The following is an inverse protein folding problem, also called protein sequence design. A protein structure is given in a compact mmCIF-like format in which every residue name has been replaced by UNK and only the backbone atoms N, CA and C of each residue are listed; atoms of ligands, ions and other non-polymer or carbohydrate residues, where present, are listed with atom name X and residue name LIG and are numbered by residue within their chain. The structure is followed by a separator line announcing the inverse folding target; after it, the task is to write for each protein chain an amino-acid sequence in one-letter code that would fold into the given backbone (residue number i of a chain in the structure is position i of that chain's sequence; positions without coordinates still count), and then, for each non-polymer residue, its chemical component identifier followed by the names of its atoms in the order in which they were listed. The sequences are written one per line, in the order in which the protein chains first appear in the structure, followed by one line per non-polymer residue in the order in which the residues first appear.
data_IF_303082705514
#
_entry.id   IF_303082705514
#
_cell.length_a   1.000
_cell.length_b   1.000
_cell.length_c   1.000
_cell.angle_alpha   90.00
_cell.angle_beta   90.00
_cell.angle_gamma   90.00
#
_symmetry.space_group_name_H-M   'P 1'
#
loop_
_entity.id
_entity.type
_entity.pdbx_description
1 polymer ?
#
# COMPACT_ATOMS: atom_id res chain seq x y z
N UNK A 1 -8.11 -0.86 -10.38
CA UNK A 1 -8.06 -0.26 -9.64
C UNK A 1 -6.90 0.87 -9.91
N UNK A 2 -6.75 2.25 -9.03
CA UNK A 2 -5.93 3.22 -9.51
C UNK A 2 -4.23 3.19 -9.79
N UNK A 3 -3.49 2.68 -10.17
CA UNK A 3 -1.85 2.83 -10.43
C UNK A 3 -1.38 3.23 -9.47
N UNK A 4 -1.85 4.35 -9.07
CA UNK A 4 -1.04 5.44 -7.75
C UNK A 4 -1.68 5.03 -6.35
N UNK A 5 -2.81 4.15 -5.93
CA UNK A 5 -2.83 3.66 -4.89
C UNK A 5 -2.27 2.19 -4.75
N UNK A 6 -1.61 1.88 -5.80
CA UNK A 6 -0.54 0.45 -5.70
C UNK A 6 0.71 0.90 -5.20
N UNK A 7 1.12 2.31 -5.94
CA UNK A 7 2.24 2.82 -5.98
C UNK A 7 2.26 3.33 -4.12
N UNK A 8 1.58 3.84 -3.63
CA UNK A 8 1.37 4.02 -2.00
C UNK A 8 1.27 2.61 -1.08
N UNK A 9 0.27 1.44 -1.62
CA UNK A 9 0.71 0.49 -0.81
C UNK A 9 1.81 -0.09 -0.93
N UNK A 10 2.58 -0.03 -2.19
CA UNK A 10 3.99 -0.37 -1.96
C UNK A 10 5.02 0.43 -1.41
N UNK A 11 4.82 1.80 -1.09
CA UNK A 11 5.75 2.43 -0.27
C UNK A 11 5.52 2.24 1.04
N UNK A 12 4.53 1.96 1.51
CA UNK A 12 4.03 1.30 3.12
C UNK A 12 4.81 0.32 3.65
N UNK A 13 4.95 -0.90 2.15
CA UNK A 13 5.30 -1.83 2.38
C UNK A 13 6.96 -2.27 2.40
N UNK A 14 7.40 -1.28 1.22
CA UNK A 14 8.74 -1.08 2.04
C UNK A 14 9.17 -0.62 3.02
N UNK A 15 8.67 0.06 3.81
CA UNK A 15 8.48 0.42 4.99
C UNK A 15 8.01 -0.18 6.53
N UNK A 16 7.53 -1.62 6.30
CA UNK A 16 6.51 -2.22 7.18
C UNK A 16 7.05 -2.00 9.00
N UNK A 17 6.51 -1.88 9.31
CA UNK A 17 6.22 -1.27 10.86
C UNK A 17 6.62 -0.49 11.26
N UNK A 18 7.58 0.28 10.20
CA UNK A 18 7.64 2.00 10.32
C UNK A 18 6.63 2.92 10.08
N UNK A 19 6.59 3.71 11.46
CA UNK A 19 5.79 4.90 10.55
C UNK A 19 6.34 5.96 9.61
N UNK A 20 5.83 6.40 8.46
CA UNK A 20 6.19 7.24 7.33
C UNK A 20 5.48 8.42 7.61
N UNK A 21 6.00 9.39 7.58
CA UNK A 21 5.48 10.88 7.38
C UNK A 21 4.35 11.12 6.26
N UNK A 22 3.23 11.62 6.15
CA UNK A 22 2.14 11.84 5.80
C UNK A 22 2.78 12.72 4.63
N UNK A 23 3.57 13.92 5.26
CA UNK A 23 4.19 15.20 4.34
C UNK A 23 4.89 14.39 3.48
N UNK A 24 5.99 13.53 3.90
CA UNK A 24 6.57 12.66 2.99
C UNK A 24 5.83 12.15 2.18
N UNK A 25 5.05 11.47 2.18
CA UNK A 25 4.29 10.27 1.65
C UNK A 25 3.63 10.73 0.49
N UNK A 26 3.24 12.35 0.80
CA UNK A 26 2.32 13.32 -0.03
C UNK A 26 3.20 13.53 -1.54
N UNK A 27 4.36 13.98 -0.97
CA UNK A 27 5.14 14.76 -1.70
C UNK A 27 5.88 13.74 -2.35
N UNK A 28 6.54 12.73 -2.04
CA UNK A 28 6.66 11.32 -2.77
C UNK A 28 5.91 10.93 -4.02
N UNK A 29 4.43 10.82 -3.51
CA UNK A 29 3.63 10.44 -4.52
C UNK A 29 3.24 10.99 -5.14
N UNK A 30 4.06 12.64 -5.11
CA UNK A 30 2.99 14.26 -5.85
C UNK A 30 1.66 14.12 -6.08
N UNK A 31 0.85 14.18 -4.92
CA UNK A 31 -0.43 14.47 -4.29
C UNK A 31 -0.58 15.62 -3.19
N UNK A 32 -2.00 16.15 -2.95
CA UNK A 32 -2.32 16.66 -1.71
C UNK A 32 -2.60 15.55 -0.74
N UNK A 33 -2.71 16.69 0.05
CA UNK A 33 -2.28 15.64 1.48
C UNK A 33 -3.83 15.14 1.75
N UNK A 34 -5.09 16.18 1.09
CA UNK A 34 -6.26 15.50 1.06
C UNK A 34 -6.65 14.13 0.53
N UNK A 35 -5.69 14.08 -0.98
CA UNK A 35 -5.55 13.15 -1.81
C UNK A 35 -5.15 11.61 -1.05
N UNK A 36 -4.09 11.94 -0.22
CA UNK A 36 -3.34 10.87 0.66
C UNK A 36 -4.16 10.44 1.25
N UNK A 37 -4.98 11.01 2.07
CA UNK A 37 -5.96 10.78 3.19
C UNK A 37 -6.98 9.72 2.94
N UNK A 38 -7.71 10.63 1.68
CA UNK A 38 -8.94 9.31 0.87
C UNK A 38 -8.12 8.36 0.39
N UNK A 39 -6.89 8.29 0.02
CA UNK A 39 -6.35 7.06 -0.27
C UNK A 39 -6.03 6.01 0.67
N UNK A 40 -5.97 6.37 1.47
CA UNK A 40 -5.37 5.68 3.25
C UNK A 40 -6.80 5.31 3.32
N UNK A 41 -7.91 5.77 3.18
CA UNK A 41 -9.31 5.36 3.46
C UNK A 41 -9.75 4.19 2.55
N UNK A 42 -9.85 4.62 1.23
CA UNK A 42 -10.18 3.45 0.20
C UNK A 42 -9.30 1.96 0.67
N UNK A 43 -7.80 1.92 1.32
CA UNK A 43 -7.09 0.87 1.42
C UNK A 43 -7.33 0.39 2.70
N UNK A 44 -8.17 1.22 3.73
CA UNK A 44 -8.80 0.32 5.21
C UNK A 44 -10.02 -0.22 4.57
N UNK A 45 -10.83 0.70 3.66
CA UNK A 45 -11.99 0.07 3.29
C UNK A 45 -11.74 -1.43 2.40
N UNK A 46 -10.90 -1.52 1.81
CA UNK A 46 -10.71 -2.26 1.31
C UNK A 46 -9.86 -3.94 1.73
N UNK A 47 -9.88 -3.60 3.38
CA UNK A 47 -9.44 -4.68 4.51
C UNK A 47 -7.79 -4.29 4.65
N UNK A 48 -7.21 -3.16 4.27
CA UNK A 48 -6.13 -3.17 4.57
C UNK A 48 -5.28 -2.28 5.73
N UNK A 49 -5.08 -3.09 6.81
CA UNK A 49 -4.71 -2.40 8.35
C UNK A 49 -3.56 -1.37 7.71
N UNK A 50 -3.91 0.10 8.12
CA UNK A 50 -3.05 1.13 7.90
C UNK A 50 -2.91 1.72 9.58
N UNK A 51 -2.35 2.45 10.37
CA UNK A 51 -2.02 2.94 11.28
C UNK A 51 -1.92 4.17 11.42
N UNK A 52 -2.12 5.36 12.32
CA UNK A 52 -1.92 6.50 11.26
C UNK A 52 -2.76 7.36 11.34
N UNK A 53 -2.33 8.86 11.30
CA UNK A 53 -2.60 9.87 10.78
C UNK A 53 -2.16 10.92 10.36
N UNK A 54 -2.25 11.58 8.91
CA UNK A 54 -1.90 12.83 8.30
C UNK A 54 -0.55 13.74 8.78
N UNK A 55 -0.57 13.96 9.39
CA UNK A 55 0.18 14.86 10.06
C UNK A 55 1.33 14.14 11.39
N UNK A 56 0.99 13.06 11.41
CA UNK A 56 2.01 11.73 12.36
C UNK A 56 2.83 10.87 11.70
N UNK A 57 1.88 10.76 10.44
CA UNK A 57 2.46 9.63 9.36
C UNK A 57 1.66 8.27 9.58
N UNK A 58 2.12 7.59 8.65
CA UNK A 58 1.34 6.14 8.19
C UNK A 58 1.91 4.82 8.34
N UNK A 59 1.67 3.48 8.78
CA UNK A 59 2.27 2.27 9.06
C UNK A 59 1.24 1.26 8.34
N UNK A 60 1.72 -0.03 7.97
CA UNK A 60 1.00 -1.07 8.17
C UNK A 60 1.16 -1.81 9.41
N UNK A 61 -0.14 -1.79 9.95
CA UNK A 61 0.03 -2.87 11.45
C UNK A 61 0.16 -4.06 11.24
N UNK A 62 -0.09 -4.82 9.79
CA UNK A 62 0.34 -6.24 9.18
C UNK A 62 0.66 -6.49 7.80
N UNK A 63 1.09 -7.80 7.82
CA UNK A 63 1.01 -7.56 5.61
C UNK A 63 -0.18 -7.54 5.55
N UNK A 64 -0.77 -7.27 4.31
CA UNK A 64 -2.35 -7.66 4.02
C UNK A 64 -2.46 -8.91 3.54
N UNK A 65 -3.25 -9.89 4.10
CA UNK A 65 -3.70 -10.94 3.35
C UNK A 65 -4.29 -10.65 1.80
N UNK A 66 -4.41 -9.55 1.89
CA UNK A 66 -5.54 -9.27 0.53
C UNK A 66 -4.10 -9.41 -0.67
N UNK A 67 -4.78 -10.78 -1.84
CA UNK A 67 -4.26 -11.22 -2.60
C UNK A 67 -4.46 -9.81 -3.89
N UNK A 68 -4.08 -8.87 -3.25
CA UNK A 68 -4.03 -8.34 -4.81
C UNK A 68 -3.33 -8.00 -6.15
N UNK A 69 -3.63 -8.39 -6.70
CA UNK A 69 -3.49 -8.81 -8.00
C UNK A 69 -2.06 -7.67 -8.46
N UNK A 70 -1.97 -6.82 -8.25
CA UNK A 70 -0.93 -5.82 -8.51
C UNK A 70 0.44 -6.11 -7.49
N UNK A 71 0.64 -6.41 -6.60
CA UNK A 71 1.43 -7.31 -5.27
C UNK A 71 2.41 -8.65 -6.01
N UNK A 72 0.98 -9.27 -6.75
CA UNK A 72 1.25 -10.31 -7.84
C UNK A 72 2.46 -9.71 -9.00
N UNK A 73 1.56 -9.06 -9.85
CA UNK A 73 2.31 -8.73 -11.21
C UNK A 73 3.87 -8.37 -11.07
N UNK A 74 4.43 -7.50 -10.14
CA UNK A 74 5.35 -6.84 -10.24
C UNK A 74 6.97 -8.02 -9.46
N UNK A 75 6.36 -8.98 -8.70
CA UNK A 75 7.24 -9.95 -7.98
C UNK A 75 6.46 -11.20 -8.83
N UNK A 76 5.91 -11.88 -9.78
CA UNK A 76 5.74 -13.08 -10.52
C UNK A 76 6.96 -13.21 -11.69
N UNK A 77 8.06 -12.99 -10.65
CA UNK A 77 9.11 -14.04 -11.28
C UNK A 77 8.73 -15.46 -11.13
N UNK A 78 7.33 -15.59 -11.71
CA UNK A 78 7.08 -17.27 -11.22
C UNK A 78 7.30 -17.85 -12.58
N UNK A 79 8.64 -19.08 -12.67
CA UNK A 79 8.65 -19.76 -13.46
C UNK A 79 7.24 -20.76 -12.78
N UNK A 80 6.60 -21.09 -13.84
CA UNK A 80 4.92 -22.07 -13.35
C UNK A 80 5.00 -22.17 -12.24
N UNK A 81 3.54 -22.06 -11.85
CA UNK A 81 2.82 -23.10 -10.73
C UNK A 81 1.86 -23.72 -11.19
N UNK A 82 1.86 -25.28 -11.39
CA UNK A 82 0.56 -25.45 -11.39
C UNK A 82 0.20 -27.29 -11.03
N UNK A 83 -0.62 -27.68 -10.26
CA UNK A 83 -0.69 -28.99 -9.95
C UNK A 83 -1.03 -29.34 -10.80
N UNK A 84 -0.08 -30.90 -10.98
CA UNK A 84 -0.27 -31.92 -12.02
C UNK A 84 -1.38 -32.55 -11.10
N UNK A 85 -2.34 -33.14 -12.36
CA UNK A 85 -3.76 -34.11 -11.73
C UNK A 85 -2.79 -35.16 -12.64
#
# INVERSE_FOLDING_TARGET
MDRKLDELLYALMQNMMITISGEKLARDLNVSHSTLARWIEKLREAGVEIRGELFTGYRLARLPDVLLPQLVRPRLRTTMIGRVL
#
